data_IF_300268298712
#
_entry.id   IF_300268298712
#
_cell.length_a   1.000
_cell.length_b   1.000
_cell.length_c   1.000
_cell.angle_alpha   90.00
_cell.angle_beta   90.00
_cell.angle_gamma   90.00
#
_symmetry.space_group_name_H-M   'P 1'
#
loop_
_entity.id
_entity.type
_entity.pdbx_description
1 polymer ?
#
# COMPACT_ATOMS: atom_id res chain seq x y z
N UNK A 1 50.28 37.65 -11.54
CA UNK A 1 49.45 36.36 -11.40
C UNK A 1 47.93 36.61 -11.40
N UNK A 2 47.25 37.34 -11.16
CA UNK A 2 45.56 37.71 -11.52
C UNK A 2 44.84 38.11 -12.62
N UNK A 3 44.15 37.10 -13.37
CA UNK A 3 42.79 37.43 -14.09
C UNK A 3 41.74 37.81 -13.38
N UNK A 4 41.77 39.34 -13.59
CA UNK A 4 39.85 39.75 -13.86
C UNK A 4 39.15 39.12 -15.35
N UNK A 5 38.36 38.30 -14.46
CA UNK A 5 37.33 37.84 -15.73
C UNK A 5 36.20 38.89 -15.09
N UNK A 6 35.59 39.44 -16.27
CA UNK A 6 33.94 39.95 -15.63
C UNK A 6 33.21 38.98 -14.84
N UNK A 7 32.22 39.49 -14.13
CA UNK A 7 31.00 38.78 -13.43
C UNK A 7 29.54 38.89 -14.84
N UNK A 8 29.53 37.46 -15.36
CA UNK A 8 28.38 37.84 -15.96
C UNK A 8 27.10 37.46 -15.22
N UNK A 9 26.69 38.65 -15.14
CA UNK A 9 25.11 38.77 -14.48
C UNK A 9 23.93 37.75 -15.37
N UNK A 10 23.42 36.13 -15.27
CA UNK A 10 22.63 36.17 -16.38
C UNK A 10 21.11 36.63 -15.37
N UNK A 11 20.61 37.75 -16.25
CA UNK A 11 19.24 37.58 -16.77
C UNK A 11 18.22 36.63 -16.70
N UNK A 12 17.48 36.07 -15.70
CA UNK A 12 16.50 34.92 -15.89
C UNK A 12 15.41 36.37 -16.40
N UNK A 13 15.39 35.62 -17.56
CA UNK A 13 14.07 36.21 -18.83
C UNK A 13 12.47 35.64 -18.09
N UNK A 14 11.76 36.18 -17.51
CA UNK A 14 10.32 36.07 -16.91
C UNK A 14 9.83 36.46 -18.26
N UNK A 15 9.47 35.54 -19.93
CA UNK A 15 8.40 36.13 -21.03
C UNK A 15 7.10 35.38 -20.56
N UNK A 16 6.26 36.67 -20.27
CA UNK A 16 5.08 36.66 -20.11
C UNK A 16 4.42 36.28 -21.34
N UNK A 17 3.86 35.56 -22.08
CA UNK A 17 2.78 35.58 -23.04
C UNK A 17 1.17 36.20 -22.72
N UNK A 18 1.36 36.65 -23.59
CA UNK A 18 -0.26 37.00 -24.14
C UNK A 18 -0.06 37.02 -25.22
N UNK A 19 -1.48 36.85 -25.91
CA UNK A 19 -2.20 36.15 -27.13
C UNK A 19 -1.93 34.80 -27.92
N UNK A 20 -2.34 34.03 -27.79
CA UNK A 20 -3.80 33.59 -28.55
C UNK A 20 -4.62 33.03 -27.59
N UNK A 21 -5.83 33.30 -27.87
CA UNK A 21 -7.09 32.82 -27.23
C UNK A 21 -7.41 31.45 -27.58
N UNK A 22 -6.29 30.27 -27.15
CA UNK A 22 -6.78 29.31 -26.69
C UNK A 22 -6.99 29.13 -25.14
N UNK A 23 -7.68 29.05 -24.75
CA UNK A 23 -7.67 28.54 -23.33
C UNK A 23 -6.46 27.05 -23.38
N UNK A 24 -5.66 27.14 -22.03
CA UNK A 24 -4.84 26.18 -21.78
C UNK A 24 -5.91 25.52 -21.31
N UNK A 25 -6.29 24.27 -22.15
CA UNK A 25 -7.23 23.25 -21.09
C UNK A 25 -6.25 22.86 -20.20
N UNK A 26 -6.37 22.44 -18.95
CA UNK A 26 -5.66 21.58 -18.36
C UNK A 26 -5.58 20.39 -19.21
N UNK A 27 -4.42 20.01 -19.47
CA UNK A 27 -3.99 18.34 -20.42
C UNK A 27 -4.11 17.34 -19.05
N UNK A 28 -5.41 16.86 -19.18
CA UNK A 28 -5.35 16.08 -17.76
C UNK A 28 -5.07 14.96 -18.20
N UNK A 29 -3.77 14.44 -17.93
CA UNK A 29 -3.04 13.56 -17.76
C UNK A 29 -3.37 12.42 -17.46
N UNK A 30 -4.32 11.26 -18.39
CA UNK A 30 -4.87 10.14 -17.66
C UNK A 30 -3.53 8.72 -17.55
N UNK A 31 -3.34 8.06 -16.71
CA UNK A 31 -2.76 6.59 -17.13
C UNK A 31 -3.73 5.61 -17.50
N UNK A 32 -2.57 4.29 -17.76
CA UNK A 32 -3.24 3.56 -18.50
C UNK A 32 -2.50 1.85 -17.96
N UNK A 33 -2.85 0.54 -18.16
CA UNK A 33 -1.71 -0.20 -18.41
C UNK A 33 -0.94 -0.46 -20.36
N UNK A 34 0.08 -0.51 -20.05
CA UNK A 34 0.90 -0.81 -21.12
C UNK A 34 1.15 -2.29 -21.76
N UNK A 35 1.19 -3.30 -20.57
CA UNK A 35 1.62 -4.73 -20.67
C UNK A 35 0.78 -4.83 -18.98
N UNK A 36 1.00 -5.93 -18.61
CA UNK A 36 0.85 -7.14 -17.50
C UNK A 36 1.62 -8.69 -17.28
N UNK A 37 2.43 -8.43 -16.37
CA UNK A 37 2.89 -9.69 -16.04
C UNK A 37 2.05 -10.67 -14.77
N UNK A 38 1.59 -11.96 -14.75
CA UNK A 38 1.39 -12.12 -13.86
C UNK A 38 2.02 -12.91 -13.07
N UNK A 39 1.80 -13.26 -12.02
CA UNK A 39 2.71 -14.21 -10.99
C UNK A 39 1.80 -14.82 -10.41
N UNK A 40 1.88 -16.38 -10.18
CA UNK A 40 1.05 -17.79 -9.48
C UNK A 40 2.07 -18.70 -9.58
N UNK A 41 1.81 -19.69 -9.01
CA UNK A 41 2.79 -21.29 -9.00
C UNK A 41 2.47 -21.72 -10.27
N UNK A 42 1.86 -21.23 -11.19
CA UNK A 42 1.69 -21.67 -13.09
C UNK A 42 2.36 -20.47 -13.51
N UNK A 43 2.75 -19.71 -13.43
CA UNK A 43 2.68 -18.09 -14.55
C UNK A 43 3.90 -17.30 -13.32
N UNK A 44 4.78 -16.53 -14.58
CA UNK A 44 5.61 -15.74 -14.39
C UNK A 44 6.78 -15.92 -13.27
N UNK A 45 7.53 -17.05 -13.74
CA UNK A 45 8.41 -18.13 -13.31
C UNK A 45 8.89 -18.15 -11.67
N UNK A 46 7.49 -17.94 -11.19
CA UNK A 46 7.53 -18.48 -9.52
C UNK A 46 7.81 -19.71 -9.73
N UNK A 47 8.55 -20.37 -8.84
CA UNK A 47 8.61 -21.98 -8.55
C UNK A 47 8.31 -22.44 -7.58
N UNK A 48 7.30 -21.30 -6.61
CA UNK A 48 7.40 -21.56 -4.96
C UNK A 48 5.63 -22.35 -5.14
N UNK A 49 5.46 -23.33 -3.93
CA UNK A 49 4.21 -23.93 -4.01
C UNK A 49 3.03 -23.37 -3.57
N UNK A 50 2.03 -23.23 -3.98
CA UNK A 50 0.89 -22.59 -3.28
C UNK A 50 -0.10 -23.92 -2.85
N UNK A 51 -0.92 -24.20 -2.08
CA UNK A 51 -1.79 -25.03 -1.83
C UNK A 51 -3.14 -23.86 -2.00
N UNK A 52 -3.74 -25.11 -1.86
CA UNK A 52 -5.46 -24.19 -2.26
C UNK A 52 -5.72 -23.25 -0.93
N UNK A 53 -6.01 -22.21 -1.22
CA UNK A 53 -6.39 -21.36 -0.09
C UNK A 53 -5.46 -20.67 0.53
N UNK A 54 -4.39 -20.43 -0.13
CA UNK A 54 -3.08 -20.09 0.73
C UNK A 54 -3.69 -18.57 0.49
N UNK A 55 -3.90 -17.85 -0.75
CA UNK A 55 -3.91 -16.76 -0.40
C UNK A 55 -2.87 -15.89 -0.84
N UNK A 56 -2.45 -16.41 -1.67
CA UNK A 56 -0.86 -14.98 -2.07
C UNK A 56 -1.29 -14.37 -3.03
N UNK A 57 -0.72 -12.98 -3.07
CA UNK A 57 -1.20 -11.48 -3.07
C UNK A 57 -2.16 -10.79 -2.70
N UNK A 58 -2.64 -11.58 -1.02
CA UNK A 58 -3.24 -10.80 -0.31
C UNK A 58 -2.33 -9.66 0.30
N UNK A 59 -1.68 -9.56 0.40
CA UNK A 59 -0.34 -8.23 0.69
C UNK A 59 0.92 -8.17 -0.50
N UNK A 60 0.88 -6.81 -0.35
CA UNK A 60 2.31 -6.96 -1.79
C UNK A 60 3.69 -5.71 -0.80
N UNK A 61 4.00 -5.64 -0.81
CA UNK A 61 5.10 -4.28 -0.51
C UNK A 61 6.14 -4.29 -1.37
N UNK A 62 6.85 -3.22 -1.88
CA UNK A 62 8.36 -3.10 -2.26
C UNK A 62 9.75 -2.72 -1.47
N UNK A 63 10.21 -4.33 -1.58
CA UNK A 63 11.19 -4.27 -0.43
C UNK A 63 12.64 -3.64 -0.93
N UNK A 64 12.68 -2.68 -2.14
CA UNK A 64 13.87 -2.34 -2.87
C UNK A 64 14.23 -3.59 -3.65
N UNK A 65 15.94 -3.13 -3.18
CA UNK A 65 16.66 -3.98 -4.16
C UNK A 65 17.54 -4.61 -3.26
N UNK A 66 17.46 -6.00 -2.90
CA UNK A 66 18.79 -6.54 -1.39
C UNK A 66 19.67 -6.69 -2.10
N UNK A 67 19.72 -7.52 -3.45
CA UNK A 67 21.02 -7.80 -4.06
C UNK A 67 21.80 -7.00 -4.28
N UNK A 68 21.11 -5.98 -4.76
CA UNK A 68 22.06 -4.45 -5.35
C UNK A 68 22.22 -4.75 -6.61
N UNK A 69 21.30 -5.81 -7.85
CA UNK A 69 21.47 -5.78 -8.92
C UNK A 69 20.99 -4.85 -9.78
N UNK A 70 20.14 -3.60 -9.47
CA UNK A 70 19.15 -3.04 -9.75
C UNK A 70 17.87 -2.95 -10.47
N UNK A 71 16.69 -4.41 -9.76
CA UNK A 71 15.39 -4.30 -10.07
C UNK A 71 14.82 -4.82 -8.13
N UNK A 72 13.85 -3.96 -8.12
CA UNK A 72 13.31 -4.09 -7.32
C UNK A 72 12.74 -5.39 -6.75
N UNK A 73 12.73 -5.89 -5.14
CA UNK A 73 12.26 -6.76 -4.85
C UNK A 73 10.89 -6.58 -4.36
N UNK A 74 10.35 -7.77 -4.01
CA UNK A 74 8.95 -7.36 -3.54
C UNK A 74 8.66 -8.50 -2.20
N UNK A 75 7.70 -8.28 -1.11
CA UNK A 75 7.19 -9.31 -0.04
C UNK A 75 5.72 -9.21 -0.59
N UNK A 76 5.58 -10.79 -0.75
CA UNK A 76 4.00 -11.01 -0.88
C UNK A 76 3.34 -11.69 0.26
N UNK A 77 2.00 -11.26 0.68
CA UNK A 77 1.04 -12.26 1.97
C UNK A 77 0.85 -13.62 0.77
N UNK A 78 1.21 -14.41 1.73
CA UNK A 78 0.20 -15.96 1.59
C UNK A 78 -0.12 -16.39 3.27
N UNK A 79 -1.38 -15.93 3.66
CA UNK A 79 -1.93 -15.43 5.28
C UNK A 79 -2.45 -17.16 5.78
N UNK A 80 -3.07 -17.57 4.64
CA UNK A 80 -3.90 -18.77 4.82
C UNK A 80 -2.67 -20.02 4.55
N UNK A 81 -1.53 -19.88 4.39
CA UNK A 81 0.09 -20.42 4.19
C UNK A 81 -0.74 -21.59 5.57
N UNK A 82 -0.32 -23.52 5.24
CA UNK A 82 -0.11 -24.20 5.98
C UNK A 82 0.98 -24.62 6.42
N UNK A 83 1.99 -24.07 6.43
CA UNK A 83 3.39 -24.05 6.81
C UNK A 83 3.92 -24.50 8.06
N UNK A 84 4.26 -25.29 8.90
CA UNK A 84 4.54 -25.55 10.60
C UNK A 84 3.16 -25.59 11.30
N UNK A 85 1.71 -25.42 10.61
CA UNK A 85 0.52 -25.76 11.44
C UNK A 85 -0.71 -24.89 10.10
N UNK A 86 -2.09 -25.17 11.14
CA UNK A 86 -3.22 -24.48 10.15
C UNK A 86 -2.92 -22.96 10.13
N UNK A 87 -3.21 -22.61 8.87
CA UNK A 87 -3.56 -21.17 8.36
C UNK A 87 -2.32 -20.10 9.83
N UNK A 88 -1.15 -20.63 9.62
CA UNK A 88 0.14 -19.58 10.57
C UNK A 88 -0.21 -18.55 9.54
N UNK A 89 0.50 -18.68 7.89
CA UNK A 89 0.47 -17.66 7.06
C UNK A 89 2.06 -17.48 6.79
N UNK A 90 2.02 -17.13 5.58
CA UNK A 90 3.56 -16.98 4.82
C UNK A 90 3.61 -15.48 4.26
N UNK A 91 5.00 -15.37 4.02
CA UNK A 91 5.35 -14.22 3.44
C UNK A 91 6.60 -14.48 2.03
N UNK A 92 6.48 -14.23 1.02
CA UNK A 92 7.19 -15.07 0.26
C UNK A 92 7.80 -13.50 -0.36
N UNK A 93 9.54 -13.62 -0.54
CA UNK A 93 10.22 -12.93 -0.61
C UNK A 93 10.41 -12.86 -2.20
N UNK A 94 10.35 -11.74 -3.34
CA UNK A 94 10.33 -12.39 -4.78
C UNK A 94 11.73 -11.08 -5.32
N UNK A 95 12.39 -12.13 -5.63
CA UNK A 95 13.66 -11.52 -6.21
C UNK A 95 13.56 -11.22 -7.75
N UNK A 96 13.16 -10.21 -8.70
CA UNK A 96 12.48 -9.41 -9.91
C UNK A 96 13.47 -8.99 -10.80
N UNK A 97 12.34 -9.97 -11.87
CA UNK A 97 13.27 -9.05 -13.26
C UNK A 97 12.62 -7.92 -13.65
N UNK A 98 13.31 -7.29 -14.60
CA UNK A 98 12.71 -6.32 -15.06
C UNK A 98 11.34 -6.20 -15.87
N UNK A 99 11.04 -7.69 -16.60
CA UNK A 99 10.01 -8.13 -17.36
C UNK A 99 8.93 -8.15 -16.60
N UNK A 100 8.95 -8.14 -15.17
CA UNK A 100 7.96 -8.71 -13.86
C UNK A 100 7.74 -10.11 -14.20
N UNK A 101 8.77 -10.47 -13.99
CA UNK A 101 8.79 -12.19 -13.44
C UNK A 101 9.96 -12.53 -12.56
N UNK A 102 9.76 -13.66 -11.83
CA UNK A 102 10.46 -13.90 -10.20
C UNK A 102 11.97 -14.23 -11.15
N UNK A 103 12.63 -14.04 -10.76
CA UNK A 103 14.50 -14.65 -10.90
C UNK A 103 14.28 -15.64 -9.94
N UNK A 104 14.33 -15.08 -8.37
CA UNK A 104 14.29 -16.31 -6.95
C UNK A 104 13.17 -15.64 -6.34
N UNK A 105 12.69 -16.83 -5.37
CA UNK A 105 12.05 -16.61 -4.32
C UNK A 105 12.67 -16.96 -2.57
N UNK A 106 12.10 -15.94 -2.02
CA UNK A 106 12.29 -16.81 -0.71
C UNK A 106 10.94 -16.61 0.05
N UNK A 107 10.81 -18.38 1.24
CA UNK A 107 9.84 -17.93 1.50
C UNK A 107 10.16 -17.72 3.05
N UNK A 108 9.11 -16.83 4.33
CA UNK A 108 9.24 -16.92 5.23
C UNK A 108 7.78 -17.31 5.86
N UNK A 109 7.98 -18.05 6.65
CA UNK A 109 6.70 -19.17 7.14
C UNK A 109 7.35 -19.58 9.12
N UNK A 110 6.53 -20.49 9.22
CA UNK A 110 7.02 -21.23 10.72
C UNK A 110 7.98 -21.76 10.81
N UNK A 111 8.68 -22.46 9.02
CA UNK A 111 9.23 -23.36 9.17
C UNK A 111 10.66 -23.30 7.96
N UNK A 112 10.34 -21.96 7.35
CA UNK A 112 11.17 -21.52 6.30
C UNK A 112 11.79 -20.34 6.64
N UNK A 113 12.79 -19.36 6.07
CA UNK A 113 12.88 -18.37 6.04
C UNK A 113 13.97 -17.57 7.53
N UNK A 114 14.10 -18.60 8.56
CA UNK A 114 14.53 -18.79 9.84
C UNK A 114 13.75 -17.24 10.61
N UNK A 115 12.28 -17.23 10.51
CA UNK A 115 11.65 -17.11 11.20
C UNK A 115 11.32 -17.47 12.87
N UNK A 116 11.47 -19.04 12.75
CA UNK A 116 11.33 -19.72 14.18
C UNK A 116 12.56 -20.53 14.89
N UNK A 117 13.04 -19.40 15.76
CA UNK A 117 13.99 -19.76 16.41
C UNK A 117 13.90 -19.48 18.08
N UNK A 118 12.87 -19.49 18.53
CA UNK A 118 12.30 -19.05 19.79
C UNK A 118 10.69 -18.98 19.86
N UNK A 119 10.09 -18.20 18.88
CA UNK A 119 8.60 -17.41 19.15
C UNK A 119 7.80 -18.70 18.08
N UNK A 120 6.71 -18.90 17.65
CA UNK A 120 6.15 -19.93 16.97
C UNK A 120 5.36 -19.58 16.64
N UNK A 121 4.79 -19.16 15.34
CA UNK A 121 3.70 -18.76 14.89
C UNK A 121 2.44 -19.94 15.06
N UNK A 122 1.27 -19.34 16.16
CA UNK A 122 0.07 -20.15 16.21
C UNK A 122 -0.83 -20.32 14.97
N UNK A 123 -1.37 -21.59 15.27
CA UNK A 123 -2.76 -21.82 14.60
C UNK A 123 -3.62 -20.59 14.21
N UNK A 124 -3.49 -20.29 13.19
CA UNK A 124 -4.69 -19.06 12.86
C UNK A 124 -4.34 -17.59 12.98
N UNK A 125 -2.97 -17.44 13.00
CA UNK A 125 -2.47 -16.61 13.40
C UNK A 125 -2.30 -15.42 12.13
N UNK A 126 -2.38 -16.14 10.65
CA UNK A 126 -2.49 -15.29 9.47
C UNK A 126 -1.31 -14.45 9.29
N UNK A 127 0.01 -14.77 9.44
CA UNK A 127 1.19 -14.19 9.38
C UNK A 127 1.46 -13.65 7.91
N UNK A 128 1.17 -12.72 7.54
CA UNK A 128 1.27 -12.06 5.79
C UNK A 128 -0.02 -11.72 5.20
N UNK A 129 -1.11 -11.12 6.23
CA UNK A 129 -2.19 -10.70 6.01
C UNK A 129 -2.28 -9.41 5.54
N UNK A 130 -1.14 -8.32 5.95
CA UNK A 130 -0.44 -6.96 5.81
C UNK A 130 0.94 -7.47 5.49
N UNK A 131 1.37 -6.37 4.65
CA UNK A 131 3.15 -6.03 4.60
C UNK A 131 3.71 -5.03 4.29
N UNK A 132 4.79 -4.40 5.15
CA UNK A 132 4.96 -3.04 4.46
C UNK A 132 6.61 -2.92 4.69
N UNK A 133 6.92 -2.47 3.98
CA UNK A 133 8.59 -1.80 3.62
C UNK A 133 8.61 -0.83 5.37
N UNK A 134 9.99 -1.14 5.85
CA UNK A 134 10.26 -0.22 6.92
C UNK A 134 12.02 0.05 6.01
N UNK A 135 12.20 1.52 5.51
CA UNK A 135 13.81 1.88 5.52
C UNK A 135 14.46 1.13 6.52
N UNK A 136 15.57 1.53 6.49
CA UNK A 136 16.74 0.46 7.15
C UNK A 136 16.66 0.84 8.75
N UNK A 137 16.01 0.23 9.41
CA UNK A 137 15.89 0.71 10.69
C UNK A 137 16.97 0.89 11.21
N UNK A 138 17.73 -0.58 11.17
CA UNK A 138 19.31 -1.20 12.23
C UNK A 138 20.39 -0.34 11.72
N UNK A 139 20.60 0.51 10.36
CA UNK A 139 21.69 0.85 9.72
C UNK A 139 22.56 0.00 9.27
N UNK A 140 22.24 -1.21 8.41
CA UNK A 140 23.12 -2.41 8.02
C UNK A 140 23.00 -2.17 6.23
N UNK A 141 22.08 -1.43 5.16
CA UNK A 141 21.89 -1.18 4.26
C UNK A 141 21.00 -2.20 3.77
N UNK A 142 19.96 -2.81 4.58
CA UNK A 142 19.13 -3.83 3.88
C UNK A 142 17.61 -3.07 4.71
N UNK A 143 16.57 -2.83 3.70
CA UNK A 143 15.43 -2.58 4.54
C UNK A 143 14.88 -4.12 5.23
N UNK A 144 14.04 -3.34 6.26
CA UNK A 144 13.50 -4.21 6.77
C UNK A 144 11.80 -3.95 6.75
N UNK A 145 11.53 -5.07 7.51
CA UNK A 145 9.82 -5.48 6.81
C UNK A 145 8.83 -5.44 7.90
N UNK A 146 7.43 -5.28 7.85
CA UNK A 146 6.59 -5.07 9.28
C UNK A 146 5.53 -6.38 8.53
N UNK A 147 5.14 -7.02 9.38
CA UNK A 147 4.19 -8.01 8.86
C UNK A 147 2.86 -8.33 9.61
N UNK A 148 2.14 -8.43 9.10
CA UNK A 148 0.95 -8.66 10.13
C UNK A 148 0.05 -10.10 10.22
N UNK A 149 -0.25 -10.03 11.56
CA UNK A 149 -1.14 -11.55 12.25
C UNK A 149 -2.29 -10.68 12.51
N UNK A 150 -3.03 -10.48 12.02
CA UNK A 150 -4.60 -9.50 12.55
C UNK A 150 -5.09 -10.93 13.16
N UNK A 151 -5.29 -12.20 13.60
CA UNK A 151 -5.35 -13.07 14.28
C UNK A 151 -4.87 -13.67 15.59
N UNK A 152 -3.44 -13.23 15.65
CA UNK A 152 -3.09 -13.73 16.63
C UNK A 152 -3.51 -12.97 18.31
N UNK A 153 -3.71 -14.23 18.95
CA UNK A 153 -4.65 -14.15 20.06
C UNK A 153 -2.99 -14.32 21.48
N UNK A 154 -2.05 -13.21 21.42
CA UNK A 154 -1.65 -13.01 22.51
C UNK A 154 -2.11 -11.55 23.20
N UNK A 155 -2.80 -12.19 24.97
CA UNK A 155 -3.25 -11.51 25.37
C UNK A 155 -5.04 -11.80 25.34
N UNK A 156 -5.33 -11.83 24.47
CA UNK A 156 -7.24 -12.26 23.72
C UNK A 156 -7.18 -12.90 22.83
N UNK A 157 -8.77 -12.88 22.67
CA UNK A 157 -9.25 -13.11 21.39
C UNK A 157 -9.21 -12.65 19.96
N UNK A 158 -8.34 -12.75 19.16
CA UNK A 158 -8.16 -12.19 17.83
C UNK A 158 -7.53 -10.63 17.93
N UNK A 159 -6.47 -10.51 19.08
CA UNK A 159 -6.22 -9.11 19.19
C UNK A 159 -5.56 -8.77 18.13
N UNK A 160 -5.06 -9.30 17.75
CA UNK A 160 -3.67 -9.04 16.53
C UNK A 160 -1.82 -9.10 16.99
N UNK A 161 -1.48 -9.32 15.77
CA UNK A 161 -0.10 -8.42 16.11
C UNK A 161 0.69 -7.95 14.89
N UNK A 162 1.64 -7.65 15.26
CA UNK A 162 3.18 -6.66 13.89
C UNK A 162 4.18 -7.38 14.12
N UNK A 163 5.21 -8.34 13.07
CA UNK A 163 5.89 -8.94 13.05
C UNK A 163 6.98 -7.63 12.56
N UNK A 164 8.44 -6.98 13.01
CA UNK A 164 8.84 -6.56 12.46
C UNK A 164 9.67 -7.69 12.17
N UNK A 165 11.00 -7.71 11.02
CA UNK A 165 11.91 -8.82 10.60
C UNK A 165 12.82 -7.41 10.02
N UNK A 166 14.31 -7.86 10.48
CA UNK A 166 15.14 -7.38 9.97
C UNK A 166 15.85 -8.68 8.54
N UNK A 167 15.95 -8.53 7.75
CA UNK A 167 16.61 -9.17 7.10
C UNK A 167 17.94 -8.88 6.28
N UNK A 168 18.33 -10.51 5.59
CA UNK A 168 19.62 -10.15 4.87
C UNK A 168 19.49 -10.38 3.25
N UNK A 169 20.48 -9.91 2.57
CA UNK A 169 20.36 -9.63 1.16
C UNK A 169 19.83 -10.55 0.77
N UNK A 170 18.96 -12.06 1.20
CA UNK A 170 18.72 -13.19 0.79
C UNK A 170 17.64 -13.19 0.84
N UNK A 171 16.67 -12.21 1.77
CA UNK A 171 15.44 -12.23 2.13
C UNK A 171 15.26 -13.32 3.25
N UNK A 172 16.11 -13.52 3.98
CA UNK A 172 16.46 -14.40 5.20
C UNK A 172 16.05 -13.77 6.65
N UNK A 173 14.86 -13.96 7.71
CA UNK A 173 15.34 -13.23 8.92
C UNK A 173 16.88 -13.24 9.75
N UNK A 174 16.85 -12.42 9.85
CA UNK A 174 18.10 -11.88 10.86
C UNK A 174 17.69 -11.91 12.41
N UNK A 175 16.86 -11.19 12.44
CA UNK A 175 16.37 -10.41 13.64
C UNK A 175 14.66 -10.27 13.54
N UNK A 176 13.75 -10.43 14.90
CA UNK A 176 12.66 -9.72 14.56
C UNK A 176 12.35 -9.03 16.04
N UNK A 177 10.93 -8.20 15.65
CA UNK A 177 10.57 -7.95 16.93
C UNK A 177 8.68 -8.21 16.59
N UNK A 178 8.13 -8.75 18.00
CA UNK A 178 6.93 -9.01 17.42
C UNK A 178 6.22 -7.56 18.56
N UNK A 179 5.70 -6.98 17.77
CA UNK A 179 4.21 -6.14 18.49
C UNK A 179 2.86 -6.93 18.93
N UNK A 180 3.12 -6.93 19.92
CA UNK A 180 1.22 -7.34 20.44
C UNK A 180 1.20 -7.11 21.94
N UNK A 181 0.03 -7.17 22.29
CA UNK A 181 -0.67 -6.59 24.24
C UNK A 181 0.35 -7.01 24.95
N UNK A 182 0.51 -8.58 24.51
CA UNK A 182 1.85 -9.06 26.02
C UNK A 182 3.28 -8.79 25.80
N UNK A 183 3.84 -8.38 24.56
CA UNK A 183 5.63 -8.21 24.28
C UNK A 183 6.02 -6.88 24.21
N UNK A 184 5.53 -5.54 24.04
CA UNK A 184 5.69 -4.57 24.07
C UNK A 184 4.70 -3.48 24.95
N UNK A 185 4.26 -3.91 25.81
CA UNK A 185 3.20 -3.22 27.10
C UNK A 185 2.22 -2.15 26.34
N UNK A 186 1.75 -2.56 25.14
CA UNK A 186 0.77 -1.78 24.93
C UNK A 186 -0.44 -2.31 25.97
N UNK A 187 -0.57 -2.79 27.07
CA UNK A 187 -1.00 -3.35 28.54
C UNK A 187 -2.80 -2.54 27.71
N UNK A 188 -3.31 -3.37 28.05
CA UNK A 188 -4.81 -2.50 27.98
C UNK A 188 -5.53 -1.83 27.27
N UNK A 189 -4.79 -2.36 25.65
CA UNK A 189 -4.82 -1.07 24.66
C UNK A 189 -5.59 -1.69 23.22
N UNK A 190 -5.10 -2.75 23.56
CA UNK A 190 -5.95 -3.77 22.17
C UNK A 190 -7.20 -4.71 22.55
N UNK A 191 -8.30 -4.70 22.15
CA UNK A 191 -9.33 -5.28 22.46
C UNK A 191 -9.88 -7.02 21.88
N UNK A 192 -10.77 -7.50 22.64
CA UNK A 192 -10.52 -8.72 21.77
C UNK A 192 -11.17 -8.38 20.16
N UNK A 193 -10.90 -9.49 19.46
CA UNK A 193 -11.33 -9.35 17.94
C UNK A 193 -11.02 -7.50 17.08
N UNK A 194 -10.34 -7.08 17.50
CA UNK A 194 -9.69 -5.80 17.30
C UNK A 194 -9.09 -5.96 15.89
N UNK A 195 -8.46 -6.98 15.73
CA UNK A 195 -7.72 -7.48 14.53
C UNK A 195 -6.19 -6.57 14.33
N UNK A 196 -5.96 -5.97 15.20
CA UNK A 196 -4.48 -5.28 15.08
C UNK A 196 -3.43 -5.80 13.87
N UNK A 197 -2.91 -5.24 12.92
CA UNK A 197 -2.21 -5.89 12.28
C UNK A 197 -2.84 -6.25 10.67
N UNK A 198 -3.79 -5.97 10.63
CA UNK A 198 -4.87 -6.38 9.44
C UNK A 198 -4.36 -5.48 8.49
N UNK A 199 -4.15 -4.29 8.64
CA UNK A 199 -2.90 -3.54 7.47
C UNK A 199 -1.82 -2.58 7.88
N UNK A 200 -0.66 -2.51 7.62
CA UNK A 200 0.24 -1.81 7.83
C UNK A 200 0.85 -0.89 6.81
N UNK A 201 1.24 0.52 6.59
CA UNK A 201 2.00 0.96 5.99
C UNK A 201 3.48 1.50 6.95
N UNK A 202 4.30 1.97 6.54
CA UNK A 202 5.29 3.34 6.57
C UNK A 202 4.79 4.17 6.34
N UNK A 203 4.51 5.46 7.20
CA UNK A 203 3.93 6.72 6.78
C UNK A 203 5.15 7.81 6.91
N UNK A 204 6.74 7.31 6.89
CA UNK A 204 7.82 8.56 6.83
C UNK A 204 8.16 8.81 8.54
N UNK A 205 8.82 10.02 8.84
CA UNK A 205 9.30 10.22 9.90
C UNK A 205 8.61 11.38 10.47
N UNK A 206 7.45 11.14 10.97
CA UNK A 206 6.68 12.68 11.57
C UNK A 206 7.00 13.18 12.80
N UNK A 207 8.14 12.71 13.25
CA UNK A 207 8.57 13.11 14.50
C UNK A 207 10.00 14.12 14.38
N UNK A 208 10.62 13.85 12.78
CA UNK A 208 11.89 14.01 12.59
C UNK A 208 12.86 13.68 13.90
N UNK A 209 12.98 12.49 14.16
CA UNK A 209 13.84 11.38 14.60
C UNK A 209 14.84 10.58 13.50
N UNK A 210 14.81 10.58 12.45
CA UNK A 210 15.04 9.68 11.59
C UNK A 210 15.22 8.22 11.10
N UNK A 211 14.01 8.01 12.18
CA UNK A 211 13.07 6.70 12.41
C UNK A 211 11.58 6.71 11.74
N UNK A 212 11.42 6.12 10.84
CA UNK A 212 9.46 5.79 10.10
C UNK A 212 9.04 5.41 10.72
N UNK A 213 7.64 6.04 11.38
CA UNK A 213 6.59 5.83 11.86
C UNK A 213 5.85 4.68 11.20
N UNK A 214 4.99 3.86 11.42
CA UNK A 214 4.07 2.66 11.17
C UNK A 214 2.61 3.20 11.37
N UNK A 215 1.81 3.30 10.32
CA UNK A 215 0.11 3.32 10.69
C UNK A 215 -0.16 1.96 10.54
N UNK A 216 -0.78 1.32 11.54
CA UNK A 216 -1.09 0.35 11.71
C UNK A 216 -2.43 -0.14 12.06
N UNK A 217 -3.68 -1.03 11.21
CA UNK A 217 -4.94 -1.12 10.92
C UNK A 217 -5.23 -1.99 12.31
N UNK A 218 -6.87 -1.59 12.81
CA UNK A 218 -7.65 -2.19 13.51
C UNK A 218 -8.88 -2.15 13.21
N UNK A 219 -9.19 -3.05 12.01
CA UNK A 219 -10.35 -2.84 11.46
C UNK A 219 -12.01 -2.95 12.06
N UNK A 220 -11.64 -3.71 13.29
CA UNK A 220 -12.81 -4.54 14.19
C UNK A 220 -12.52 -3.89 15.34
N UNK A 221 -12.46 -2.74 15.45
CA UNK A 221 -12.20 -1.95 16.81
C UNK A 221 -13.49 -1.14 16.88
N UNK A 222 -14.12 -1.36 18.10
CA UNK A 222 -15.48 -1.29 18.71
C UNK A 222 -15.25 0.60 19.18
N UNK A 223 -14.66 0.97 19.03
CA UNK A 223 -14.21 2.14 19.75
C UNK A 223 -14.91 3.16 18.83
N UNK A 224 -15.90 3.94 19.96
CA UNK A 224 -17.09 4.73 19.20
C UNK A 224 -18.44 3.83 18.72
N UNK A 225 -18.45 2.55 18.64
CA UNK A 225 -19.43 1.79 17.95
C UNK A 225 -18.93 0.98 17.59
N UNK A 226 -19.83 0.02 16.89
CA UNK A 226 -19.48 -1.50 16.73
C UNK A 226 -19.11 -1.63 15.45
N UNK A 227 -18.06 -2.15 15.31
CA UNK A 227 -17.06 -2.50 14.04
C UNK A 227 -16.85 -1.12 13.73
N UNK A 228 -16.81 -0.02 14.20
CA UNK A 228 -15.96 1.02 13.46
C UNK A 228 -14.65 1.13 13.18
N UNK A 229 -14.11 0.42 13.77
CA UNK A 229 -12.75 0.78 13.34
C UNK A 229 -11.63 1.59 13.59
N UNK A 230 -10.27 1.24 13.83
CA UNK A 230 -9.35 2.24 14.37
C UNK A 230 -8.11 1.70 13.68
N UNK A 231 -7.02 3.51 13.54
CA UNK A 231 -5.94 3.13 13.23
C UNK A 231 -4.68 3.71 14.38
N UNK A 232 -3.52 2.63 14.32
CA UNK A 232 -2.53 3.25 15.17
C UNK A 232 -1.39 4.01 14.57
N UNK A 233 -0.98 4.73 14.85
CA UNK A 233 0.67 5.49 14.47
C UNK A 233 0.95 4.87 15.81
N UNK A 234 2.41 4.29 15.54
CA UNK A 234 3.38 3.33 16.17
C UNK A 234 4.86 4.45 15.86
N UNK A 235 5.66 4.91 16.82
CA UNK A 235 6.75 5.67 17.17
C UNK A 235 7.98 4.79 17.15
N UNK A 236 8.40 3.69 16.18
CA UNK A 236 9.64 2.90 16.52
C UNK A 236 10.68 3.86 16.87
N UNK A 237 11.58 2.43 17.44
CA UNK A 237 12.97 2.39 17.88
C UNK A 237 13.73 1.45 16.52
N UNK A 238 15.20 1.95 16.15
CA UNK A 238 15.96 1.59 15.51
C UNK A 238 16.21 0.08 15.47
N UNK A 239 15.95 -0.41 16.66
CA UNK A 239 15.30 -2.28 16.99
C UNK A 239 14.25 -2.71 16.97
N UNK A 240 13.48 -1.43 16.52
CA UNK A 240 12.07 -2.44 15.78
C UNK A 240 10.92 -1.82 17.38
N UNK A 241 11.55 -1.33 18.13
CA UNK A 241 10.76 -1.30 19.42
C UNK A 241 9.80 0.02 19.21
N UNK A 242 8.61 -0.56 20.41
CA UNK A 242 7.62 0.62 19.65
C UNK A 242 8.16 1.16 21.25
N UNK A 243 8.41 2.74 20.60
CA UNK A 243 8.58 3.52 21.78
C UNK A 243 7.64 4.88 22.19
N UNK A 244 6.44 4.98 21.37
CA UNK A 244 5.16 5.61 21.58
C UNK A 244 4.23 4.90 20.74
N UNK A 245 2.66 5.51 20.77
CA UNK A 245 1.68 5.38 20.18
C UNK A 245 0.53 6.38 20.14
N UNK A 246 -0.37 6.35 19.14
CA UNK A 246 -1.53 7.54 19.21
C UNK A 246 -2.83 6.24 18.32
N UNK A 247 -3.64 7.20 18.87
CA UNK A 247 -5.30 5.73 18.43
C UNK A 247 -5.40 6.90 17.66
N UNK A 248 -5.97 6.67 16.74
CA UNK A 248 -7.16 7.32 15.09
C UNK A 248 -8.71 6.56 15.55
N UNK A 249 -9.54 6.85 15.95
CA UNK A 249 -10.77 6.38 16.06
C UNK A 249 -11.79 7.44 15.76
N UNK A 250 -12.94 7.15 16.10
CA UNK A 250 -14.20 8.37 16.02
C UNK A 250 -14.26 8.98 17.25
N UNK A 251 -13.43 8.58 18.44
CA UNK A 251 -13.53 8.93 19.29
C UNK A 251 -12.02 9.83 19.94
N UNK A 252 -11.17 9.04 19.36
CA UNK A 252 -9.41 9.50 19.73
C UNK A 252 -9.00 10.15 18.72
N UNK A 253 -7.51 10.88 19.09
CA UNK A 253 -6.44 10.64 18.16
C UNK A 253 -6.78 12.13 16.78
N UNK A 254 -7.85 12.75 17.35
CA UNK A 254 -8.07 14.38 16.44
C UNK A 254 -8.67 14.19 15.46
N UNK A 255 -9.43 12.73 14.90
CA UNK A 255 -9.80 12.70 13.94
C UNK A 255 -11.35 13.14 14.16
N UNK A 256 -12.49 14.03 13.34
CA UNK A 256 -13.16 14.80 13.35
C UNK A 256 -14.02 14.01 12.56
N UNK A 257 -14.13 13.13 11.54
CA UNK A 257 -15.03 12.45 10.99
C UNK A 257 -15.86 12.12 11.57
N UNK A 258 -17.07 10.94 11.00
CA UNK A 258 -18.07 10.00 11.25
C UNK A 258 -17.89 8.99 10.68
N UNK A 259 -17.62 8.18 11.71
CA UNK A 259 -17.69 6.46 11.21
C UNK A 259 -18.96 6.40 11.93
N UNK A 260 -19.93 5.35 11.05
CA UNK A 260 -20.93 4.33 11.42
C UNK A 260 -20.62 3.32 11.56
N UNK A 261 -21.30 2.67 12.03
CA UNK A 261 -21.28 0.86 12.93
C UNK A 261 -21.13 0.15 11.41
N UNK A 262 -19.69 -0.49 11.43
CA UNK A 262 -19.51 -1.35 10.10
C UNK A 262 -18.66 -1.15 9.29
N UNK A 263 -18.48 0.70 9.55
CA UNK A 263 -17.40 1.11 8.31
C UNK A 263 -16.17 0.91 8.01
N UNK A 264 -15.73 -0.21 8.89
CA UNK A 264 -14.13 -1.01 9.06
C UNK A 264 -13.02 -0.09 8.91
N UNK A 265 -12.98 1.15 9.50
CA UNK A 265 -11.71 1.93 8.68
C UNK A 265 -10.35 1.72 9.63
N UNK A 266 -9.43 1.65 9.37
CA UNK A 266 -8.29 1.18 8.78
C UNK A 266 -8.35 -0.52 8.22
N UNK A 267 -9.13 -0.83 7.81
CA UNK A 267 -9.27 -1.86 6.69
C UNK A 267 -8.08 -2.07 5.36
N UNK A 268 -7.59 -0.38 5.23
CA UNK A 268 -6.16 -0.83 4.77
C UNK A 268 -5.89 0.89 4.54
N UNK A 269 -3.94 0.38 4.79
CA UNK A 269 -3.54 2.36 4.89
C UNK A 269 -2.22 1.99 4.14
N UNK A 270 -2.25 3.66 3.79
CA UNK A 270 -1.00 3.85 3.09
C UNK A 270 -0.26 5.66 3.31
N UNK A 271 1.03 5.17 3.79
CA UNK A 271 1.66 6.64 3.64
C UNK A 271 1.48 7.53 2.25
N UNK A 272 1.30 8.22 1.89
CA UNK A 272 0.93 9.09 0.74
C UNK A 272 1.77 10.11 0.52
N UNK A 273 2.70 10.44 1.48
CA UNK A 273 3.78 11.91 1.55
C UNK A 273 2.86 12.72 1.89
N UNK A 274 3.53 13.87 1.80
CA UNK A 274 3.15 15.29 2.63
C UNK A 274 2.40 15.85 1.35
N UNK A 275 0.89 15.79 1.32
CA UNK A 275 -0.04 15.81 0.24
C UNK A 275 -0.61 17.67 0.09
N UNK A 276 -0.48 18.05 1.56
CA UNK A 276 -0.26 19.72 1.66
C UNK A 276 0.83 20.37 1.76
N UNK A 277 2.21 20.18 1.56
CA UNK A 277 3.41 20.57 1.89
C UNK A 277 3.77 21.21 3.08
N UNK A 278 3.19 20.97 4.15
CA UNK A 278 3.36 21.31 5.50
C UNK A 278 4.59 20.97 6.41
N UNK A 279 5.30 19.74 5.49
CA UNK A 279 6.65 19.14 6.08
C UNK A 279 6.17 18.00 6.72
N UNK A 280 5.06 17.47 7.14
CA UNK A 280 4.51 16.40 7.87
C UNK A 280 3.95 15.20 6.68
N UNK A 281 4.10 13.97 6.85
CA UNK A 281 3.74 13.31 5.93
C UNK A 281 2.07 12.32 6.38
N UNK A 282 1.40 12.64 5.17
CA UNK A 282 0.14 12.15 5.05
C UNK A 282 -0.49 10.96 4.92
N UNK A 283 -1.53 10.28 5.32
CA UNK A 283 -2.12 9.34 5.16
C UNK A 283 -3.56 8.78 5.32
N UNK A 284 -3.65 7.65 4.41
CA UNK A 284 -4.65 7.40 3.51
C UNK A 284 -5.01 6.27 4.27
N UNK A 285 -6.51 6.27 4.41
CA UNK A 285 -7.25 4.85 5.31
C UNK A 285 -8.23 4.20 4.55
N UNK A 286 -8.47 2.82 4.42
CA UNK A 286 -9.80 2.51 3.75
C UNK A 286 -10.63 2.56 4.97
N UNK A 287 -11.74 2.81 4.48
CA UNK A 287 -13.24 2.34 5.29
C UNK A 287 -14.40 1.65 4.28
N UNK A 288 -13.90 0.04 3.93
CA UNK A 288 -14.44 -0.31 3.31
C UNK A 288 -15.91 -0.58 3.25
N UNK A 289 -16.53 -0.37 4.71
CA UNK A 289 -18.26 -0.75 4.56
C UNK A 289 -18.72 0.31 4.72
N UNK A 290 -18.17 1.53 4.29
CA UNK A 290 -18.80 2.78 4.21
C UNK A 290 -20.05 2.99 3.19
N UNK A 291 -21.28 3.67 3.82
CA UNK A 291 -22.46 3.50 2.77
C UNK A 291 -23.16 4.73 2.20
N UNK A 292 -21.97 5.76 1.99
CA UNK A 292 -21.97 6.70 1.19
C UNK A 292 -22.32 6.55 -0.50
N UNK A 293 -23.39 6.83 -0.82
CA UNK A 293 -24.13 7.05 -2.18
C UNK A 293 -24.80 5.12 -2.44
N UNK A 294 -24.41 4.23 -1.31
CA UNK A 294 -25.52 3.09 -1.52
C UNK A 294 -24.56 1.99 -0.61
N UNK A 295 -25.31 0.82 -0.37
CA UNK A 295 -24.53 -0.26 0.19
C UNK A 295 -23.20 -0.50 0.84
N UNK A 296 -22.08 -0.82 1.35
CA UNK A 296 -21.13 -0.74 1.71
C UNK A 296 -20.07 -0.70 -0.04
N UNK A 297 -20.26 0.62 -0.21
CA UNK A 297 -19.94 1.01 -1.25
C UNK A 297 -17.56 1.52 -0.72
N UNK A 298 -17.70 1.53 -0.06
CA UNK A 298 -16.51 1.63 0.55
C UNK A 298 -15.83 3.42 0.81
N UNK A 299 -15.37 3.83 1.40
CA UNK A 299 -14.18 4.78 1.13
C UNK A 299 -12.66 5.03 1.54
N UNK A 300 -12.68 6.04 1.05
CA UNK A 300 -10.74 6.29 1.95
C UNK A 300 -10.83 7.75 2.41
N UNK A 301 -10.24 7.84 3.52
CA UNK A 301 -10.04 9.03 4.43
C UNK A 301 -8.56 9.43 4.45
N UNK A 302 -8.41 10.73 3.66
CA UNK A 302 -6.66 11.57 3.62
C UNK A 302 -6.94 12.05 5.27
N UNK A 303 -5.92 11.44 5.71
CA UNK A 303 -5.62 12.09 7.37
C UNK A 303 -4.86 12.63 7.24
N UNK A 304 -4.44 14.26 7.10
CA UNK A 304 -3.70 15.38 7.32
C UNK A 304 -3.00 15.18 8.91
N UNK A 305 -1.61 15.04 9.16
CA UNK A 305 -1.04 14.44 9.87
C UNK A 305 -0.78 15.59 10.98
N UNK A 306 -0.46 15.53 12.13
CA UNK A 306 0.76 16.07 12.89
C UNK A 306 1.59 15.07 13.61
N UNK A 307 2.97 15.96 13.89
CA UNK A 307 3.96 15.62 14.14
C UNK A 307 4.26 14.29 15.19
N UNK A 308 3.19 14.80 16.38
CA UNK A 308 2.79 13.60 16.94
C UNK A 308 1.49 12.55 17.08
N UNK A 309 1.51 12.69 15.76
CA UNK A 309 0.05 11.02 15.15
C UNK A 309 -0.87 11.39 15.66
N UNK A 310 -1.42 12.66 15.74
CA UNK A 310 -2.90 12.94 15.62
C UNK A 310 -3.23 13.82 14.36
N UNK A 311 -4.51 13.61 14.09
CA UNK A 311 -5.10 14.37 12.96
C UNK A 311 -5.17 15.55 12.86
N UNK A 312 -4.81 16.54 11.77
CA UNK A 312 -4.58 18.07 11.80
C UNK A 312 -6.67 18.40 10.87
N UNK A 313 -6.63 17.99 10.15
CA UNK A 313 -7.92 17.89 9.47
C UNK A 313 -7.81 16.40 8.75
N UNK A 314 -8.88 16.48 8.22
CA UNK A 314 -9.55 15.15 7.00
C UNK A 314 -10.01 15.29 5.95
N UNK A 315 -10.11 14.55 4.67
CA UNK A 315 -10.92 14.72 3.66
C UNK A 315 -11.22 13.04 3.32
N UNK A 316 -12.85 13.01 3.14
CA UNK A 316 -13.28 11.92 2.74
C UNK A 316 -13.68 11.61 1.01
N UNK A 317 -13.06 10.46 0.69
CA UNK A 317 -12.91 10.40 -0.81
C UNK A 317 -14.45 9.20 -1.01
N UNK A 318 -15.43 9.22 -1.51
CA UNK A 318 -16.39 8.39 -1.48
C UNK A 318 -17.37 8.97 -2.61
N UNK A 319 -18.34 7.56 -3.37
CA UNK A 319 -19.33 8.07 -4.39
C UNK A 319 -19.53 9.04 -4.32
N UNK A 320 -20.05 9.74 -3.27
CA UNK A 320 -20.75 10.98 -2.88
C UNK A 320 -19.62 12.09 -2.52
N UNK A 321 -18.62 12.29 -1.87
CA UNK A 321 -17.47 13.16 -1.20
C UNK A 321 -16.01 13.19 -2.23
N UNK A 322 -15.37 14.32 -1.54
CA UNK A 322 -14.34 14.35 -2.24
C UNK A 322 -13.67 13.95 -3.97
N UNK A 323 -15.24 14.95 -4.83
CA UNK A 323 -14.91 15.03 -5.77
C UNK A 323 -14.70 13.67 -6.65
N UNK A 324 -14.93 12.48 -6.21
CA UNK A 324 -14.71 11.53 -6.89
C UNK A 324 -16.00 10.76 -7.88
N UNK A 325 -17.42 11.39 -7.84
CA UNK A 325 -17.56 11.67 -8.78
C UNK A 325 -18.77 10.45 -9.93
N UNK A 326 -18.71 9.48 -8.89
CA UNK A 326 -19.45 8.25 -9.61
C UNK A 326 -18.49 7.18 -10.01
N UNK A 327 -19.40 5.91 -10.22
CA UNK A 327 -18.61 4.64 -10.91
C UNK A 327 -18.32 3.41 -9.35
N UNK A 328 -18.82 3.74 -8.40
CA UNK A 328 -18.71 2.72 -7.46
C UNK A 328 -20.16 1.97 -7.00
N UNK A 329 -20.49 0.98 -7.02
CA UNK A 329 -21.57 0.17 -6.83
C UNK A 329 -21.55 -0.45 -5.69
N UNK A 330 -22.77 -1.19 -5.15
CA UNK A 330 -22.90 -1.68 -3.77
C UNK A 330 -22.01 -2.92 -4.07
N UNK A 331 -21.43 -2.68 -2.58
CA UNK A 331 -20.69 -3.32 -2.11
C UNK A 331 -19.21 -4.01 -3.17
N UNK A 332 -18.96 -2.77 -3.84
CA UNK A 332 -17.65 -2.47 -4.62
C UNK A 332 -16.66 -2.30 -3.37
N UNK A 333 -16.67 -2.18 -2.32
CA UNK A 333 -15.43 -2.01 -1.31
C UNK A 333 -14.42 -1.45 -1.31
N UNK A 334 -14.51 0.20 -1.89
CA UNK A 334 -13.78 0.89 -2.29
C UNK A 334 -12.70 1.54 -0.73
N UNK A 335 -11.47 1.45 -1.47
CA UNK A 335 -10.72 1.36 -0.38
C UNK A 335 -10.03 -0.09 0.49
N UNK A 336 -10.45 -1.17 -0.33
CA UNK A 336 -10.17 -2.57 0.09
C UNK A 336 -8.24 -2.87 0.32
N UNK A 337 -7.88 -1.80 -0.81
CA UNK A 337 -6.55 -1.62 -0.83
C UNK A 337 -6.17 -0.33 -1.11
N UNK A 338 -4.54 0.29 -0.36
CA UNK A 338 -4.27 1.64 -0.92
C UNK A 338 -2.81 1.54 -1.25
N UNK A 339 -2.07 2.31 -1.83
CA UNK A 339 -0.88 2.77 -1.83
C UNK A 339 -1.04 4.38 -2.30
N UNK A 340 0.36 5.30 -1.62
CA UNK A 340 0.94 5.82 -2.15
C UNK A 340 1.59 6.03 -3.13
N UNK A 341 1.19 6.73 -4.39
CA UNK A 341 2.13 6.11 -5.86
C UNK A 341 2.91 7.21 -6.02
N UNK A 342 2.72 7.89 -5.32
CA UNK A 342 4.00 9.32 -5.87
C UNK A 342 3.04 9.74 -6.78
N UNK A 343 4.03 10.73 -7.54
CA UNK A 343 3.10 12.09 -8.63
C UNK A 343 3.09 11.38 -10.11
N UNK A 344 2.30 11.00 -10.54
CA UNK A 344 1.99 9.81 -11.32
C UNK A 344 1.85 10.77 -12.80
N UNK A 345 1.24 12.17 -12.30
CA UNK A 345 0.72 12.37 -13.82
C UNK A 345 2.06 14.11 -13.91
N UNK A 346 2.68 14.59 -13.04
CA UNK A 346 4.08 15.29 -13.42
C UNK A 346 3.49 16.92 -12.47
N UNK A 347 2.82 17.08 -11.59
CA UNK A 347 2.35 18.20 -11.78
C UNK A 347 2.82 18.41 -10.17
N UNK A 348 3.54 17.92 -9.26
CA UNK A 348 4.15 17.66 -8.06
C UNK A 348 3.48 17.38 -6.94
N UNK A 349 2.40 17.06 -6.94
CA UNK A 349 0.97 16.56 -5.62
C UNK A 349 1.07 14.44 -6.02
N UNK A 350 1.30 14.26 -4.89
CA UNK A 350 1.40 13.07 -4.70
C UNK A 350 -0.11 12.13 -5.24
N UNK A 351 -0.01 11.29 -6.05
CA UNK A 351 -1.57 11.00 -6.42
C UNK A 351 -1.68 9.22 -5.41
N UNK A 352 -2.77 8.97 -5.54
CA UNK A 352 -2.84 7.75 -4.56
C UNK A 352 -3.39 6.15 -5.85
N UNK A 353 -3.23 5.18 -5.54
CA UNK A 353 -4.20 4.34 -6.16
C UNK A 353 -4.93 3.53 -4.90
N UNK A 354 -6.34 3.36 -5.31
CA UNK A 354 -6.86 2.20 -4.23
C UNK A 354 -8.03 1.29 -5.07
N UNK A 355 -8.06 0.24 -4.21
CA UNK A 355 -8.65 -1.54 -4.55
C UNK A 355 -10.29 -0.83 -4.43
N UNK A 356 -11.36 -1.59 -5.23
CA UNK A 356 -12.38 -2.05 -5.12
C UNK A 356 -12.62 -3.35 -5.48
N UNK A 357 -11.91 -4.50 -4.65
CA UNK A 357 -11.59 -5.76 -5.23
C UNK A 357 -13.26 -6.71 -5.09
N UNK A 358 -14.27 -6.07 -4.91
CA UNK A 358 -15.17 -6.82 -4.83
C UNK A 358 -16.33 -6.15 -6.06
N UNK A 359 -15.47 -5.42 -7.00
CA UNK A 359 -15.93 -4.82 -8.07
C UNK A 359 -16.53 -5.61 -9.42
N UNK A 360 -17.50 -5.16 -9.49
CA UNK A 360 -18.29 -6.62 -10.41
C UNK A 360 -18.35 -6.26 -12.22
N UNK A 361 -16.89 -5.28 -12.67
CA UNK A 361 -16.90 -4.54 -13.59
C UNK A 361 -16.51 -6.22 -14.60
N UNK A 362 -16.92 -6.57 -15.54
CA UNK A 362 -16.39 -7.27 -16.38
C UNK A 362 -16.98 -9.29 -15.97
N UNK A 363 -17.25 -8.95 -14.85
CA UNK A 363 -17.75 -10.36 -13.96
C UNK A 363 -17.84 -9.97 -12.29
N UNK A 364 -18.20 -11.44 -12.08
CA UNK A 364 -18.50 -11.21 -10.52
C UNK A 364 -16.96 -11.29 -9.58
N UNK A 365 -16.85 -9.96 -8.76
CA UNK A 365 -16.25 -9.46 -7.86
C UNK A 365 -14.84 -9.88 -8.13
N UNK A 366 -14.58 -9.67 -9.47
CA UNK A 366 -13.31 -9.92 -10.37
C UNK A 366 -12.46 -9.08 -9.96
N UNK A 367 -13.15 -7.39 -9.66
CA UNK A 367 -12.30 -6.27 -8.68
C UNK A 367 -11.89 -5.35 -10.03
N UNK A 368 -11.24 -4.43 -9.41
CA UNK A 368 -11.18 -3.10 -10.04
C UNK A 368 -9.49 -2.30 -9.38
N UNK A 369 -8.73 -1.69 -9.57
CA UNK A 369 -8.02 0.19 -9.03
C UNK A 369 -8.32 0.85 -9.58
N UNK A 370 -8.30 1.80 -8.93
CA UNK A 370 -8.45 2.79 -9.56
C UNK A 370 -7.57 4.46 -9.20
N UNK A 371 -6.77 4.53 -10.13
CA UNK A 371 -6.04 5.57 -9.90
C UNK A 371 -6.60 7.16 -9.60
N UNK A 372 -6.22 7.67 -8.17
CA UNK A 372 -6.75 9.26 -7.86
C UNK A 372 -5.91 9.81 -8.54
N UNK A 373 -6.16 11.26 -9.23
CA UNK A 373 -4.98 11.82 -9.39
C UNK A 373 -5.51 13.57 -8.37
N UNK A 374 -4.63 13.87 -7.21
CA UNK A 374 -4.92 14.51 -6.14
C UNK A 374 -4.82 16.16 -6.18
N UNK A 375 -5.60 16.65 -5.38
CA UNK A 375 -5.19 18.10 -5.66
C UNK A 375 -4.53 17.99 -3.94
N UNK A 376 -3.72 19.76 -3.48
CA UNK A 376 -3.04 19.43 -2.15
C UNK A 376 -3.90 19.73 -0.99
N UNK A 377 -5.67 19.49 -1.19
CA UNK A 377 -6.81 19.80 -0.39
C UNK A 377 -6.78 17.99 0.09
N UNK A 378 -6.28 17.61 -1.00
CA UNK A 378 -6.85 15.75 -0.83
C UNK A 378 -7.91 15.20 -1.36
N UNK A 379 -8.44 16.44 -2.30
CA UNK A 379 -9.75 16.32 -3.26
C UNK A 379 -9.30 15.55 -4.62
N UNK A 380 -10.13 14.85 -5.75
CA UNK A 380 -9.88 14.05 -6.37
C UNK A 380 -9.89 15.22 -7.92
N UNK A 381 -9.08 15.44 -8.42
CA UNK A 381 -8.68 16.29 -9.72
C UNK A 381 -9.40 15.46 -10.90
N UNK A 382 -8.78 13.90 -10.80
CA UNK A 382 -8.90 13.12 -12.23
C UNK A 382 -9.05 11.49 -11.50
N UNK A 383 -9.75 10.82 -12.52
CA UNK A 383 -9.26 9.14 -11.67
C UNK A 383 -8.82 8.88 -13.36
N UNK A 384 -8.57 7.47 -13.53
CA UNK A 384 -8.77 6.06 -14.26
C UNK A 384 -8.87 4.49 -13.40
N UNK A 385 -9.85 4.17 -14.24
CA UNK A 385 -10.00 2.88 -13.70
C UNK A 385 -9.33 2.03 -14.30
N UNK A 386 -8.87 0.67 -13.54
CA UNK A 386 -8.17 -0.41 -14.13
C UNK A 386 -9.44 -1.92 -13.16
N UNK A 387 -9.43 -2.45 -15.03
CA UNK A 387 -10.41 -3.96 -14.92
C UNK A 387 -10.41 -4.36 -15.56
N UNK A 388 -11.07 -5.48 -15.37
CA UNK A 388 -11.02 -6.24 -16.92
C UNK A 388 -11.69 -6.01 -18.34
N UNK A 389 -12.47 -4.80 -17.77
CA UNK A 389 -12.74 -4.01 -19.28
C UNK A 389 -12.00 -2.01 -19.48
N UNK A 390 -11.52 -2.25 -18.38
CA UNK A 390 -10.98 -0.47 -18.10
C UNK A 390 -9.52 -0.35 -18.12
N UNK A 391 -9.25 0.75 -18.51
CA UNK A 391 -7.51 1.07 -18.27
C UNK A 391 -6.44 0.41 -18.73
N UNK A 392 -6.96 -0.29 -20.03
CA UNK A 392 -6.38 -1.04 -20.87
C UNK A 392 -5.82 -2.07 -20.43
N UNK A 393 -6.34 -2.87 -19.28
CA UNK A 393 -5.85 -3.92 -18.58
C UNK A 393 -6.31 -5.53 -19.89
N UNK A 394 -5.17 -5.89 -19.83
CA UNK A 394 -5.26 -7.04 -21.58
C UNK A 394 -4.91 -8.61 -20.20
N UNK A 395 -5.35 -8.42 -19.22
CA UNK A 395 -4.93 -9.95 -18.45
C UNK A 395 -6.29 -10.31 -18.30
N UNK A 396 -6.42 -11.82 -17.76
CA UNK A 396 -7.51 -12.31 -17.42
C UNK A 396 -7.68 -12.62 -16.15
N UNK A 397 -9.03 -11.81 -15.93
CA UNK A 397 -9.25 -12.17 -14.06
C UNK A 397 -10.59 -13.21 -14.32
N UNK A 398 -10.75 -13.83 -13.79
CA UNK A 398 -11.86 -14.66 -13.24
C UNK A 398 -12.71 -14.30 -12.59
N UNK A 399 -14.37 -14.80 -12.06
CA UNK A 399 -15.10 -14.32 -11.21
C UNK A 399 -14.55 -14.87 -9.98
N UNK A 400 -14.22 -13.99 -9.31
CA UNK A 400 -14.33 -14.28 -7.39
C UNK A 400 -12.10 -13.74 -7.85
N UNK A 401 -11.72 -13.26 -8.44
CA UNK A 401 -10.15 -12.86 -8.13
C UNK A 401 -9.89 -11.93 -7.74
N UNK A 402 -10.82 -11.08 -7.28
CA UNK A 402 -10.73 -10.06 -6.53
C UNK A 402 -9.42 -9.32 -6.65
N UNK A 403 -9.10 -8.80 -7.61
CA UNK A 403 -8.54 -7.85 -8.16
C UNK A 403 -8.52 -6.41 -7.49
N UNK A 404 -7.10 -6.40 -6.98
CA UNK A 404 -7.24 -4.62 -6.25
C UNK A 404 -7.25 -5.39 -5.16
N UNK A 405 -7.34 -6.10 -4.44
CA UNK A 405 -6.98 -6.89 -3.08
C UNK A 405 -5.84 -6.40 -2.28
N UNK A 406 -4.82 -5.87 -2.92
CA UNK A 406 -2.94 -5.29 -2.47
C UNK A 406 -2.89 -4.69 -3.66
N UNK A 407 -1.82 -3.38 -2.89
CA UNK A 407 -1.39 -2.43 -3.92
C UNK A 407 -0.05 -2.00 -3.43
N UNK A 408 0.83 -2.04 -4.20
CA UNK A 408 2.51 -1.50 -3.79
C UNK A 408 2.72 -0.55 -5.18
N UNK A 409 3.36 0.81 -4.68
CA UNK A 409 4.33 1.23 -5.87
C UNK A 409 5.91 0.32 -5.90
N UNK A 410 5.92 0.08 -7.08
CA UNK A 410 6.98 -0.99 -7.51
C UNK A 410 8.27 -0.23 -7.88
N UNK A 411 8.01 1.18 -8.57
CA UNK A 411 8.69 2.05 -9.34
C UNK A 411 8.92 1.51 -10.40
N UNK A 412 10.00 2.45 -11.29
CA UNK A 412 9.86 1.90 -12.72
C UNK A 412 10.70 0.80 -13.04
N UNK A 413 10.07 -0.37 -13.04
CA UNK A 413 10.65 -2.14 -12.60
C UNK A 413 11.23 -2.02 -14.43
N UNK A 414 10.28 -1.77 -15.47
CA UNK A 414 11.00 -2.11 -17.08
C UNK A 414 11.94 -0.99 -17.45
N UNK A 415 12.29 0.30 -16.37
CA UNK A 415 13.12 1.17 -17.06
C UNK A 415 13.23 2.35 -18.48
N UNK A 416 11.48 2.53 -18.48
CA UNK A 416 11.08 2.92 -19.23
C UNK A 416 10.49 4.48 -19.05
N UNK A 417 11.23 4.74 -18.09
CA UNK A 417 10.89 5.88 -17.20
C UNK A 417 9.58 6.45 -16.14
N UNK A 418 8.45 5.20 -16.24
CA UNK A 418 7.22 5.71 -15.91
C UNK A 418 6.92 4.52 -14.47
N UNK A 419 6.32 4.91 -13.48
CA UNK A 419 5.93 3.93 -12.31
C UNK A 419 5.45 2.99 -12.49
N UNK A 420 5.49 1.93 -12.25
CA UNK A 420 4.75 0.69 -12.03
C UNK A 420 3.97 0.58 -11.19
N UNK A 421 2.73 -0.66 -11.30
CA UNK A 421 1.78 -1.00 -10.02
C UNK A 421 1.91 -2.75 -9.70
N UNK A 422 2.33 -3.14 -8.84
CA UNK A 422 1.68 -4.49 -8.28
C UNK A 422 0.88 -4.51 -7.66
N UNK A 423 -0.37 -4.85 -8.50
CA UNK A 423 -2.00 -5.50 -7.82
C UNK A 423 -2.28 -7.04 -7.15
N UNK A 424 -2.52 -7.25 -6.28
CA UNK A 424 -3.14 -8.32 -5.64
C UNK A 424 -4.24 -8.92 -6.30
N UNK A 425 -4.45 -10.48 -7.03
CA UNK A 425 -6.16 -11.35 -6.72
C UNK A 425 -5.36 -12.34 -6.15
N UNK A 426 -6.19 -11.80 -4.56
CA UNK A 426 -5.42 -13.05 -3.42
C UNK A 426 -6.78 -14.38 -3.82
N UNK A 427 -7.66 -14.32 -4.35
CA UNK A 427 -8.58 -15.58 -4.68
C UNK A 427 -8.44 -15.82 -5.87
N UNK A 428 -7.36 -15.39 -6.84
CA UNK A 428 -7.17 -16.24 -8.13
C UNK A 428 -6.83 -17.85 -8.06
N UNK A 429 -8.07 -18.21 -9.01
CA UNK A 429 -7.86 -19.73 -9.41
C UNK A 429 -7.08 -20.38 -9.82
N UNK A 430 -6.38 -19.67 -10.73
CA UNK A 430 -4.98 -20.52 -11.10
C UNK A 430 -3.63 -21.49 -10.45
N UNK A 431 -3.54 -22.18 -10.87
CA UNK A 431 -2.87 -23.38 -10.26
C UNK A 431 -3.67 -24.19 -9.58
N UNK A 432 -5.22 -24.04 -8.65
CA UNK A 432 -6.04 -24.33 -7.89
C UNK A 432 -7.16 -23.25 -7.43
N UNK A 433 -7.72 -24.00 -6.57
CA UNK A 433 -8.76 -22.96 -5.08
C UNK A 433 -8.23 -21.98 -4.48
N UNK A 434 -8.28 -21.08 -4.96
CA UNK A 434 -7.69 -19.82 -4.37
C UNK A 434 -6.31 -19.27 -3.84
N UNK A 435 -5.65 -20.01 -4.60
CA UNK A 435 -4.36 -20.25 -4.42
C UNK A 435 -3.52 -17.98 -4.58
N UNK A 436 -4.20 -17.57 -5.54
CA UNK A 436 -4.13 -16.42 -5.03
C UNK A 436 -3.03 -15.90 -6.25
N UNK A 437 -2.92 -14.83 -6.90
CA UNK A 437 -2.12 -14.03 -7.74
C UNK A 437 -1.51 -12.38 -7.52
N UNK A 438 -0.34 -12.56 -8.04
CA UNK A 438 -0.07 -10.99 -8.15
C UNK A 438 0.27 -10.40 -9.67
N UNK A 439 -0.22 -9.09 -9.91
CA UNK A 439 -0.43 -8.75 -10.92
C UNK A 439 0.91 -7.57 -11.26
N UNK A 440 2.27 -7.62 -12.02
CA UNK A 440 2.63 -6.15 -12.41
C UNK A 440 2.24 -5.59 -13.39
N UNK A 441 1.89 -4.59 -12.60
CA UNK A 441 1.02 -3.74 -14.08
C UNK A 441 2.09 -2.82 -14.60
N UNK A 442 2.82 -3.01 -16.18
CA UNK A 442 3.33 -1.83 -16.62
C UNK A 442 2.93 -0.35 -16.63
N UNK A 443 2.72 0.79 -16.21
CA UNK A 443 2.00 1.60 -16.69
C UNK A 443 2.61 2.95 -17.99
N UNK A 444 1.19 3.62 -18.54
CA UNK A 444 1.78 4.43 -19.51
C UNK A 444 0.79 5.79 -19.48
N UNK A 445 1.19 6.83 -19.62
CA UNK A 445 0.56 8.33 -20.29
C UNK A 445 -0.70 7.47 -21.19
N UNK A 446 -1.68 8.06 -21.30
CA UNK A 446 -2.49 7.03 -22.41
C UNK A 446 -2.99 9.25 -23.00
N UNK A 447 -2.32 10.07 -22.66
CA UNK A 447 -2.74 11.13 -23.82
C UNK A 447 -1.12 11.27 -24.25
N UNK A 448 -1.59 11.09 -25.52
CA UNK A 448 -0.21 10.66 -26.44
C UNK A 448 0.36 12.53 -26.78
N UNK A 449 -0.38 13.71 -26.74
CA UNK A 449 0.21 14.78 -27.06
C UNK A 449 1.31 15.39 -26.33
N UNK A 450 2.00 14.79 -24.96
CA UNK A 450 3.00 15.28 -24.19
C UNK A 450 4.48 14.34 -25.20
N UNK A 451 5.05 15.19 -25.81
CA UNK A 451 6.37 14.57 -26.18
C UNK A 451 7.27 14.76 -24.92
N UNK A 452 7.85 13.48 -24.48
CA UNK A 452 8.36 13.99 -23.16
C UNK A 452 9.81 13.55 -23.97
N UNK A 453 10.18 13.70 -24.93
CA UNK A 453 11.49 14.12 -25.52
C UNK A 453 12.69 15.18 -25.45
N UNK A 454 11.66 16.22 -25.28
CA UNK A 454 11.46 17.53 -25.19
C UNK A 454 12.24 18.12 -24.06
N UNK A 455 12.41 17.17 -22.63
CA UNK A 455 13.41 17.62 -21.76
C UNK A 455 15.05 17.01 -22.02
N UNK A 456 15.21 16.36 -22.61
CA UNK A 456 16.93 16.22 -22.61
C UNK A 456 17.47 16.81 -23.13
N UNK A 457 17.79 18.46 -23.06
CA UNK A 457 18.99 19.04 -23.44
C UNK A 457 20.32 18.67 -22.90
N UNK A 458 20.93 18.09 -23.22
CA UNK A 458 22.38 17.88 -22.53
C UNK A 458 22.46 19.45 -24.04
N UNK A 459 22.98 20.46 -23.04
CA UNK A 459 24.05 21.25 -22.78
C UNK A 459 25.13 21.48 -21.85
#
# INVERSE_FOLDING_TARGET
>A
MQINKPLRIAFVIIAWLTLSGRSCSETTITTGVDSAQKISDTSGNFEGTLDDNDQFGSAVANIGDLEADGVTNLAVGAPLDDDGGTDRGAVWILFMNDDGTVDIEQKISDSEGSLSLIDVLDDNDQFGSAVAELADLNGDGIFDLAVGAPLDDDGGTDRGAVWILFLDTNGTVLFRQKISDTNIGLIDIIEDNDQFGGAIASIGDLNNDLIPEIAVGARLSDDGGVDRGAVWILFLAADGTVTSFQKISDTEGGFAGTLADGDYFGSSVAGIGDLDADGIEDVAVGAIGDDDGGADRGAVWVLFMNADGTVRFEQKLSETNGEFGGGLNDNDQFGSALAGIGDYNGDGIVDIAAGADQDNDGGTDRGAVWILFMDSNGEIISKTKISSTAGNFTGTLTDGSLFGSALADIGDLNGDGIRDLAVGSRLDDDGGVDRGALWSLFMQPTDTDIDFTLFDNKE
#
